data_IF_339094367737
#
_entry.id   IF_339094367737
#
_cell.length_a   1.000
_cell.length_b   1.000
_cell.length_c   1.000
_cell.angle_alpha   90.00
_cell.angle_beta   90.00
_cell.angle_gamma   90.00
#
_symmetry.space_group_name_H-M   'P 1'
#
loop_
_entity.id
_entity.type
_entity.pdbx_description
1 polymer ?
#
# COMPACT_ATOMS: atom_id res chain seq x y z
N UNK A 1 -2.18 6.08 -24.21
CA UNK A 1 -0.94 5.04 -22.70
C UNK A 1 -1.92 5.89 -22.04
N UNK A 2 -2.55 4.55 -21.34
CA UNK A 2 -2.73 5.10 -19.57
C UNK A 2 -1.70 4.49 -19.24
N UNK A 3 -0.86 5.98 -18.61
CA UNK A 3 0.48 5.66 -17.92
C UNK A 3 -0.01 4.49 -16.23
N UNK A 4 0.61 3.19 -16.40
CA UNK A 4 -0.09 2.75 -14.82
C UNK A 4 1.25 3.29 -13.82
N UNK A 5 0.12 4.15 -13.32
CA UNK A 5 1.06 4.88 -11.79
C UNK A 5 1.04 4.45 -10.98
N UNK A 6 2.01 3.73 -10.81
CA UNK A 6 2.37 3.02 -9.41
C UNK A 6 2.49 3.97 -8.08
N UNK A 7 2.24 4.02 -6.84
CA UNK A 7 2.28 5.06 -5.63
C UNK A 7 3.87 5.49 -5.50
N UNK A 8 4.77 4.34 -6.19
CA UNK A 8 5.89 4.38 -6.23
C UNK A 8 6.49 5.91 -7.15
N UNK A 9 5.49 5.55 -8.44
CA UNK A 9 5.71 7.30 -9.19
C UNK A 9 5.14 8.33 -8.60
N UNK A 10 4.03 7.61 -8.18
CA UNK A 10 3.16 8.92 -7.52
C UNK A 10 4.10 10.35 -6.49
N UNK A 11 4.52 9.22 -5.76
CA UNK A 11 5.65 9.75 -4.93
C UNK A 11 7.27 10.32 -5.46
N UNK A 12 7.13 9.49 -6.52
CA UNK A 12 8.61 10.41 -7.48
C UNK A 12 8.37 11.57 -7.77
N UNK A 13 6.90 11.63 -8.53
CA UNK A 13 6.18 12.54 -8.82
C UNK A 13 5.95 13.78 -8.20
N UNK A 14 6.14 13.31 -6.29
CA UNK A 14 5.30 14.13 -5.35
C UNK A 14 4.17 14.22 -5.34
N UNK A 15 3.51 13.55 -5.93
CA UNK A 15 2.14 13.82 -5.99
C UNK A 15 1.34 13.04 -4.66
N UNK A 16 2.15 12.15 -4.40
CA UNK A 16 1.85 11.33 -2.64
C UNK A 16 2.98 11.48 -1.85
N UNK A 17 2.90 12.03 -0.34
CA UNK A 17 3.70 11.97 0.33
C UNK A 17 4.05 10.26 0.99
N UNK A 18 5.25 10.60 1.35
CA UNK A 18 5.93 9.45 2.12
C UNK A 18 5.32 9.21 3.49
N UNK A 19 4.78 10.53 4.31
CA UNK A 19 4.10 10.42 5.45
C UNK A 19 2.89 9.75 5.24
N UNK A 20 2.13 9.54 3.80
CA UNK A 20 0.98 9.33 3.74
C UNK A 20 1.27 7.73 3.45
N UNK A 21 2.14 7.59 2.85
CA UNK A 21 2.70 5.74 2.67
C UNK A 21 2.87 5.26 4.09
N UNK A 22 3.47 5.79 4.67
CA UNK A 22 3.49 5.06 6.10
C UNK A 22 2.44 4.95 6.94
N UNK A 23 1.34 6.09 6.68
CA UNK A 23 0.21 5.85 7.50
C UNK A 23 -0.83 4.74 6.77
N UNK A 24 -0.69 4.71 5.33
CA UNK A 24 -1.20 3.00 5.08
C UNK A 24 -0.51 2.23 5.28
N UNK A 25 1.00 2.00 5.40
CA UNK A 25 1.17 1.10 6.03
C UNK A 25 0.78 0.79 7.24
N UNK A 26 1.03 1.47 8.54
CA UNK A 26 0.31 1.31 9.95
C UNK A 26 -1.12 1.08 9.87
N UNK A 27 -2.21 2.15 8.81
CA UNK A 27 -3.61 1.20 9.13
C UNK A 27 -3.40 -0.02 8.62
N UNK A 28 -2.97 -0.78 7.42
CA UNK A 28 -2.76 -1.69 7.37
C UNK A 28 -2.19 -2.64 8.64
N UNK A 29 -1.21 -2.45 9.03
CA UNK A 29 -1.08 -3.44 10.12
C UNK A 29 -1.90 -3.24 11.62
N UNK A 30 -2.57 -2.11 11.88
CA UNK A 30 -3.40 -1.87 12.91
C UNK A 30 -4.93 -2.69 12.48
N UNK A 31 -4.67 -3.63 11.23
CA UNK A 31 -5.88 -3.96 10.84
C UNK A 31 -7.03 -3.33 10.33
N UNK A 32 -6.81 -1.49 9.99
CA UNK A 32 -8.18 -0.77 9.74
C UNK A 32 -8.34 -0.92 8.45
N UNK A 33 -8.36 -1.91 8.09
CA UNK A 33 -8.72 -2.33 6.12
C UNK A 33 -9.53 -2.31 5.61
N UNK A 34 -10.95 -2.27 6.05
CA UNK A 34 -12.48 -2.41 5.77
C UNK A 34 -12.85 -1.55 4.34
N UNK A 35 -11.92 -0.68 4.49
CA UNK A 35 -12.31 0.43 2.86
C UNK A 35 -11.08 0.61 2.11
N UNK A 36 -11.10 1.21 0.97
CA UNK A 36 -9.75 1.63 0.25
C UNK A 36 -9.76 2.94 0.80
N UNK A 37 -7.89 2.67 1.03
CA UNK A 37 -7.50 3.90 1.91
C UNK A 37 -7.40 5.16 0.80
N UNK A 38 -8.01 6.56 1.18
CA UNK A 38 -8.39 7.69 0.37
C UNK A 38 -6.69 8.03 0.44
N UNK A 39 -5.68 8.40 -0.65
CA UNK A 39 -4.85 9.24 0.06
C UNK A 39 -5.45 10.66 -0.49
N UNK A 40 -4.45 11.89 0.14
CA UNK A 40 -4.91 13.41 0.40
C UNK A 40 -4.57 13.83 -1.27
N UNK A 41 -4.47 13.30 -1.84
CA UNK A 41 -4.23 13.56 -3.61
C UNK A 41 -5.64 12.98 -4.22
N UNK A 42 -6.23 12.33 -3.64
CA UNK A 42 -7.93 12.22 -4.46
C UNK A 42 -7.38 10.68 -4.78
N UNK A 43 -6.39 10.12 -4.85
CA UNK A 43 -6.34 9.02 -5.18
C UNK A 43 -6.43 8.10 -4.05
N UNK A 44 -7.12 6.36 -4.60
CA UNK A 44 -7.69 5.56 -3.77
C UNK A 44 -6.98 4.08 -3.75
N UNK A 45 -6.82 3.87 -2.80
CA UNK A 45 -5.66 2.26 -2.81
C UNK A 45 -6.12 1.23 -1.87
N UNK A 46 -6.91 -0.26 -2.46
CA UNK A 46 -7.32 -1.30 -1.54
C UNK A 46 -5.83 -1.40 -1.47
N UNK A 47 -5.33 -1.52 0.20
CA UNK A 47 -4.50 -2.10 0.57
C UNK A 47 -4.51 -3.83 0.58
N UNK A 48 -5.67 -4.23 1.03
CA UNK A 48 -5.89 -5.59 0.55
C UNK A 48 -5.64 -5.95 -0.72
N UNK A 49 -5.76 -5.53 -1.66
CA UNK A 49 -5.67 -6.01 -3.14
C UNK A 49 -4.33 -5.65 -3.35
N UNK A 50 -3.54 -4.71 -3.22
CA UNK A 50 -2.09 -4.05 -3.11
C UNK A 50 -1.24 -5.33 -2.51
N UNK A 51 -1.51 -5.71 -1.64
CA UNK A 51 -0.93 -6.79 -0.58
C UNK A 51 -0.95 -8.17 -1.32
N UNK A 52 -1.96 -8.28 -1.64
CA UNK A 52 -2.33 -10.19 -2.46
C UNK A 52 -2.18 -10.05 -3.76
N UNK A 53 -1.79 -8.67 -4.32
CA UNK A 53 -1.38 -8.76 -5.95
C UNK A 53 0.05 -9.03 -5.61
N UNK A 54 1.26 -8.66 -4.80
CA UNK A 54 2.37 -9.12 -4.50
C UNK A 54 2.71 -10.41 -3.55
N UNK A 55 3.32 -11.06 -4.21
CA UNK A 55 3.03 -12.45 -3.60
C UNK A 55 3.99 -12.50 -2.45
N UNK A 56 5.57 -11.82 -2.16
CA UNK A 56 6.00 -11.45 -1.08
C UNK A 56 4.95 -10.90 0.16
N UNK A 57 4.36 -10.35 -0.14
CA UNK A 57 3.58 -9.34 1.18
C UNK A 57 2.27 -10.11 1.47
N UNK A 58 1.59 -10.93 0.60
CA UNK A 58 0.39 -12.33 0.77
C UNK A 58 0.84 -13.32 2.00
N UNK A 59 2.25 -13.45 1.03
CA UNK A 59 2.80 -14.16 1.61
C UNK A 59 3.58 -14.02 3.39
N UNK A 60 3.80 -13.04 3.41
CA UNK A 60 4.16 -12.12 4.74
C UNK A 60 2.63 -12.05 5.69
N UNK A 61 1.58 -11.83 5.02
CA UNK A 61 0.34 -11.36 5.89
C UNK A 61 -0.41 -12.62 6.23
N UNK A 62 -0.68 -13.85 5.13
CA UNK A 62 -0.73 -15.10 5.84
C UNK A 62 -0.35 -15.65 7.01
N UNK A 63 1.44 -15.49 7.19
CA UNK A 63 1.61 -15.80 8.55
C UNK A 63 1.20 -14.84 9.34
N UNK A 64 0.48 -15.37 10.28
CA UNK A 64 0.44 -14.93 11.76
C UNK A 64 0.94 -14.66 12.51
N UNK A 65 2.30 -15.53 12.70
CA UNK A 65 3.64 -15.38 13.52
C UNK A 65 4.18 -14.63 13.38
N UNK A 66 4.42 -13.61 11.72
CA UNK A 66 5.65 -12.96 11.75
C UNK A 66 5.01 -11.68 12.69
N UNK A 67 5.80 -11.23 13.31
CA UNK A 67 5.74 -9.70 13.90
C UNK A 67 5.65 -8.74 13.15
N UNK A 68 4.82 -7.89 13.73
CA UNK A 68 4.37 -6.59 13.10
C UNK A 68 5.45 -5.70 12.43
N UNK A 69 6.96 -5.48 12.92
CA UNK A 69 7.61 -5.03 12.46
C UNK A 69 8.12 -5.49 11.39
N UNK A 70 8.38 -6.74 11.16
CA UNK A 70 8.74 -7.82 9.77
C UNK A 70 7.84 -7.65 8.79
N UNK A 71 6.49 -7.17 9.06
CA UNK A 71 5.41 -7.21 7.87
C UNK A 71 5.38 -5.89 7.54
N UNK A 72 5.64 -4.80 7.69
CA UNK A 72 5.84 -3.52 7.37
C UNK A 72 6.83 -3.03 6.29
N UNK A 73 8.44 -3.39 6.54
CA UNK A 73 8.80 -3.49 4.97
C UNK A 73 8.07 -3.94 4.06
N UNK A 74 7.32 -5.01 4.01
CA UNK A 74 6.83 -5.86 2.76
C UNK A 74 5.68 -4.78 2.69
N UNK A 75 5.15 -4.77 3.41
CA UNK A 75 3.65 -4.37 3.13
C UNK A 75 3.99 -3.09 2.62
N UNK A 76 4.67 -1.92 2.89
CA UNK A 76 5.73 -0.40 2.04
C UNK A 76 5.75 -1.27 1.03
N UNK A 77 6.38 -2.00 0.38
CA UNK A 77 6.63 -2.51 -0.93
C UNK A 77 5.43 -2.82 -1.67
N UNK A 78 4.74 -3.98 -1.26
CA UNK A 78 3.54 -4.09 -1.99
C UNK A 78 2.58 -2.27 -1.91
N UNK A 79 2.71 -1.76 -1.10
CA UNK A 79 2.06 -0.35 -1.13
C UNK A 79 3.02 0.38 -2.86
N UNK A 80 4.20 0.76 -2.69
CA UNK A 80 4.98 1.06 -3.14
C UNK A 80 4.81 0.52 -4.69
N UNK A 81 4.57 -1.08 -5.03
CA UNK A 81 4.15 -1.59 -6.59
C UNK A 81 2.66 -1.87 -7.31
N UNK A 82 1.56 -1.19 -6.19
CA UNK A 82 0.42 -0.87 -5.73
C UNK A 82 0.31 0.09 -6.94
N UNK A 83 -0.70 -0.32 -7.63
CA UNK A 83 -1.59 0.74 -8.48
C UNK A 83 -2.31 1.78 -7.78
N UNK A 84 -3.05 2.44 -7.67
CA UNK A 84 -3.86 3.45 -7.19
C UNK A 84 -4.89 3.48 -8.39
N UNK A 85 -6.52 3.53 -7.71
CA UNK A 85 -7.37 3.73 -8.50
C UNK A 85 -7.58 5.18 -8.49
N UNK A 86 -7.48 5.71 -9.38
CA UNK A 86 -8.12 7.16 -9.91
C UNK A 86 -9.45 7.41 -9.87
N UNK A 87 -9.95 7.76 -8.77
CA UNK A 87 -11.50 8.00 -8.82
C UNK A 87 -12.08 8.88 -7.73
#
# INVERSE_FOLDING_TARGET
>A
MTDLQTIQMLRTANVIAEDEIDASVEAFLSGAVSEPYRFRSGHRLNLVKAVRSHPGAQEFVGRANVGTLLKRPFVRAAILQARPMKG
#
